data_IF_351685018679
#
_entry.id   IF_351685018679
#
_cell.length_a   1.000
_cell.length_b   1.000
_cell.length_c   1.000
_cell.angle_alpha   90.00
_cell.angle_beta   90.00
_cell.angle_gamma   90.00
#
_symmetry.space_group_name_H-M   'P 1'
#
loop_
_entity.id
_entity.type
_entity.pdbx_description
1 polymer ?
#
# COMPACT_ATOMS: atom_id res chain seq x y z
N UNK A 1 16.69 -23.33 0.28
CA UNK A 1 16.72 -22.39 -1.02
C UNK A 1 15.40 -22.60 -2.08
N UNK A 2 14.52 -22.34 -2.13
CA UNK A 2 13.75 -22.43 -3.36
C UNK A 2 14.24 -22.49 -4.89
N UNK A 3 13.59 -22.95 -5.69
CA UNK A 3 14.45 -22.96 -7.19
C UNK A 3 13.85 -21.91 -7.93
N UNK A 4 14.73 -21.53 -8.56
CA UNK A 4 13.91 -20.64 -9.29
C UNK A 4 13.15 -20.91 -9.95
N UNK A 5 12.97 -22.03 -10.64
CA UNK A 5 11.27 -22.66 -11.64
C UNK A 5 10.28 -22.77 -10.81
N UNK A 6 10.18 -22.31 -9.05
CA UNK A 6 9.23 -22.47 -8.02
C UNK A 6 8.84 -21.06 -7.75
N UNK A 7 9.67 -20.06 -7.74
CA UNK A 7 9.74 -18.68 -7.72
C UNK A 7 8.16 -18.29 -8.83
N UNK A 8 7.35 -17.24 -7.96
CA UNK A 8 6.10 -16.59 -9.02
C UNK A 8 5.87 -15.48 -8.00
N UNK A 9 5.36 -14.06 -8.96
CA UNK A 9 5.26 -13.05 -8.74
C UNK A 9 4.88 -12.83 -6.89
N UNK A 10 4.74 -13.88 -6.36
CA UNK A 10 3.71 -13.88 -4.81
C UNK A 10 5.00 -14.14 -4.26
N UNK A 11 6.29 -14.33 -4.75
CA UNK A 11 7.28 -14.58 -3.89
C UNK A 11 7.66 -12.64 -3.58
N UNK A 12 8.31 -12.35 -2.44
CA UNK A 12 8.60 -11.17 -2.06
C UNK A 12 9.30 -10.14 -2.63
N UNK A 13 10.24 -10.92 -3.24
CA UNK A 13 11.83 -10.87 -3.70
C UNK A 13 11.39 -10.96 -5.23
N UNK A 14 10.42 -11.23 -6.28
CA UNK A 14 10.49 -11.44 -7.38
C UNK A 14 10.01 -10.11 -7.40
N UNK A 15 9.02 -9.95 -6.52
CA UNK A 15 7.77 -8.94 -6.78
C UNK A 15 8.62 -7.45 -6.73
N UNK A 16 9.00 -7.61 -5.69
CA UNK A 16 10.06 -6.13 -5.87
C UNK A 16 10.62 -5.79 -6.87
N UNK A 17 11.71 -7.09 -7.38
CA UNK A 17 12.33 -6.56 -8.87
C UNK A 17 11.60 -6.21 -9.69
N UNK A 18 10.59 -7.36 -10.17
CA UNK A 18 9.25 -6.87 -11.44
C UNK A 18 9.09 -5.24 -11.13
N UNK A 19 8.47 -5.05 -10.06
CA UNK A 19 8.45 -3.61 -9.64
C UNK A 19 8.76 -2.72 -9.74
N UNK A 20 10.10 -2.74 -9.73
CA UNK A 20 11.09 -1.68 -9.84
C UNK A 20 11.02 -1.31 -11.70
N UNK A 21 10.54 -2.01 -12.55
CA UNK A 21 10.27 -1.16 -13.53
C UNK A 21 8.68 -0.13 -13.34
N UNK A 22 8.49 1.05 -13.45
CA UNK A 22 7.65 1.68 -13.74
C UNK A 22 6.47 1.69 -14.47
N UNK A 23 6.78 0.71 -15.41
CA UNK A 23 5.65 0.29 -16.42
C UNK A 23 4.94 -0.40 -15.34
N UNK A 24 5.76 -1.65 -15.15
CA UNK A 24 5.01 -2.74 -14.38
C UNK A 24 4.48 -2.58 -13.00
N UNK A 25 4.94 -1.64 -12.63
CA UNK A 25 4.13 -0.80 -11.18
C UNK A 25 2.78 -0.06 -11.84
N UNK A 26 2.66 0.72 -12.47
CA UNK A 26 2.00 2.00 -12.66
C UNK A 26 1.01 0.55 -13.45
N UNK A 27 0.85 -0.64 -14.00
CA UNK A 27 0.03 -1.24 -14.92
C UNK A 27 -0.65 -1.98 -13.55
N UNK A 28 -0.03 -2.62 -12.64
CA UNK A 28 -0.66 -3.11 -11.36
C UNK A 28 -1.42 -2.09 -10.81
N UNK A 29 -1.26 -0.86 -10.86
CA UNK A 29 -1.70 0.02 -9.97
C UNK A 29 -3.50 0.60 -10.70
N UNK A 30 -2.88 0.64 -11.73
CA UNK A 30 -4.18 1.27 -13.05
C UNK A 30 -4.93 -0.28 -12.81
N UNK A 31 -4.42 -1.51 -13.07
CA UNK A 31 -5.61 -2.52 -12.74
C UNK A 31 -6.04 -2.77 -11.08
N UNK A 32 -5.51 -2.59 -10.23
CA UNK A 32 -6.42 -2.60 -9.13
C UNK A 32 -7.43 -1.06 -8.91
N UNK A 33 -6.83 -0.02 -9.18
CA UNK A 33 -7.52 1.16 -8.82
C UNK A 33 -8.77 1.24 -9.69
N UNK A 34 -8.54 1.31 -11.04
CA UNK A 34 -9.52 1.11 -12.24
C UNK A 34 -9.21 2.40 -12.89
N UNK A 35 -8.21 3.66 -12.73
CA UNK A 35 -8.05 4.42 -13.67
C UNK A 35 -6.54 4.30 -13.55
N UNK A 36 -6.29 5.61 -14.76
CA UNK A 36 -4.86 6.04 -15.19
C UNK A 36 -4.09 6.62 -13.84
N UNK A 37 -2.70 5.97 -13.33
CA UNK A 37 -1.80 6.45 -12.99
C UNK A 37 -0.36 6.65 -13.39
N UNK A 38 -0.25 8.30 -13.14
CA UNK A 38 0.99 8.79 -13.41
C UNK A 38 2.11 8.97 -12.45
N UNK A 39 3.02 7.66 -12.22
CA UNK A 39 3.76 7.77 -11.59
C UNK A 39 5.07 9.23 -11.66
N UNK A 40 5.65 9.89 -10.32
CA UNK A 40 6.23 10.81 -10.15
C UNK A 40 7.71 10.53 -10.26
N UNK A 41 7.81 9.50 -9.76
CA UNK A 41 9.17 8.57 -9.43
C UNK A 41 9.36 7.31 -9.77
N UNK A 42 10.70 6.70 -10.10
CA UNK A 42 10.78 5.41 -9.92
C UNK A 42 10.63 4.42 -8.66
N UNK A 43 9.39 3.33 -9.01
CA UNK A 43 9.11 3.14 -7.68
C UNK A 43 10.79 2.32 -6.76
N UNK A 44 10.13 2.46 -5.42
CA UNK A 44 11.22 1.76 -4.14
C UNK A 44 10.93 0.91 -3.57
N UNK A 45 11.74 -0.16 -3.93
CA UNK A 45 11.84 -1.36 -2.89
C UNK A 45 12.41 -1.19 -1.83
N UNK A 46 11.68 -2.31 -1.03
CA UNK A 46 12.23 -2.30 0.29
C UNK A 46 12.71 -1.25 1.29
N UNK A 47 11.44 -0.39 1.59
CA UNK A 47 11.89 0.64 1.82
C UNK A 47 11.01 0.89 2.97
N UNK A 48 12.18 1.39 4.04
CA UNK A 48 11.88 1.35 5.91
C UNK A 48 11.37 2.20 5.76
N UNK A 49 10.34 2.61 6.67
CA UNK A 49 9.33 3.52 7.46
C UNK A 49 9.83 3.34 9.04
N UNK A 50 10.44 4.19 9.59
CA UNK A 50 10.74 3.78 11.36
C UNK A 50 10.19 5.21 12.20
N UNK A 51 9.36 5.91 13.23
CA UNK A 51 9.05 7.28 13.25
C UNK A 51 10.20 7.34 14.41
N UNK A 52 11.33 6.21 14.84
CA UNK A 52 12.66 6.44 15.90
C UNK A 52 12.58 5.06 16.00
N UNK A 53 14.43 4.75 16.15
CA UNK A 53 15.13 3.48 16.46
C UNK A 53 14.13 2.71 17.70
N UNK A 54 13.60 3.27 18.48
CA UNK A 54 12.95 2.19 19.45
C UNK A 54 11.75 1.60 19.51
N UNK A 55 11.07 2.17 18.21
CA UNK A 55 9.39 1.65 17.37
C UNK A 55 10.01 0.64 16.26
N UNK A 56 8.61 -0.32 16.48
CA UNK A 56 8.50 -1.52 15.12
C UNK A 56 9.11 -0.14 13.88
N UNK A 57 9.80 -0.92 12.74
CA UNK A 57 9.68 0.03 11.88
C UNK A 57 8.39 -1.02 11.28
N UNK A 58 8.00 -0.32 9.92
CA UNK A 58 7.27 -0.72 8.88
C UNK A 58 8.71 -0.87 7.34
N UNK A 59 8.49 -1.88 6.72
CA UNK A 59 9.59 -2.40 6.26
C UNK A 59 8.21 -2.83 4.64
N UNK A 60 7.93 -1.48 3.68
CA UNK A 60 7.37 -1.44 2.60
C UNK A 60 8.27 -2.29 1.79
N UNK A 61 7.21 -3.59 0.88
CA UNK A 61 7.89 -4.44 -0.06
C UNK A 61 8.24 -3.10 -1.30
N UNK A 62 6.80 -2.82 -2.25
CA UNK A 62 6.92 -1.50 -2.99
C UNK A 62 6.31 0.16 -2.77
N UNK A 63 7.36 0.73 -2.86
CA UNK A 63 6.73 2.08 -2.39
C UNK A 63 6.60 2.80 -4.04
N UNK A 64 5.42 3.36 -4.35
CA UNK A 64 5.09 4.62 -5.14
C UNK A 64 4.11 5.80 -4.77
N UNK A 65 4.83 6.86 -5.59
CA UNK A 65 4.03 8.23 -5.69
C UNK A 65 3.78 8.87 -6.93
N UNK A 66 3.15 9.09 -7.03
CA UNK A 66 2.00 9.74 -8.24
C UNK A 66 2.37 11.25 -8.38
N UNK A 67 1.73 11.66 -9.40
CA UNK A 67 1.81 13.17 -10.09
C UNK A 67 0.54 14.34 -9.30
N UNK A 68 -0.20 13.28 -8.39
CA UNK A 68 -1.09 13.86 -7.56
C UNK A 68 -0.59 13.69 -6.13
N UNK A 69 0.66 13.23 -5.69
CA UNK A 69 1.09 13.17 -4.69
C UNK A 69 0.01 11.94 -3.88
N UNK A 70 -0.34 11.20 -4.28
CA UNK A 70 -0.95 10.14 -4.08
C UNK A 70 0.30 8.83 -3.51
N UNK A 71 0.39 8.51 -2.84
CA UNK A 71 1.20 7.46 -1.67
C UNK A 71 1.12 5.91 -1.93
N UNK A 72 1.28 4.83 -2.15
CA UNK A 72 1.09 3.59 -2.88
C UNK A 72 2.21 2.74 -1.81
N UNK A 73 1.78 2.12 -1.54
CA UNK A 73 2.48 0.61 -0.54
C UNK A 73 1.71 -0.27 -0.76
N UNK A 74 2.88 -1.12 -1.28
CA UNK A 74 1.92 -2.55 -2.25
C UNK A 74 3.39 -3.23 -2.07
N UNK A 75 2.50 -4.30 -0.81
CA UNK A 75 3.17 -5.68 -0.38
C UNK A 75 2.29 -7.10 -0.73
N UNK A 76 3.12 -8.30 -1.29
CA UNK A 76 2.90 -9.14 -1.29
C UNK A 76 2.70 -10.18 -0.40
N UNK A 77 1.89 -10.58 0.33
CA UNK A 77 1.70 -11.53 1.60
C UNK A 77 1.78 -13.01 1.52
N UNK A 78 2.25 -13.84 1.15
CA UNK A 78 2.34 -15.26 1.06
C UNK A 78 1.48 -16.48 1.14
N UNK A 79 1.87 -15.93 3.22
CA UNK A 79 1.07 -16.40 4.33
C UNK A 79 0.13 -15.96 5.02
N UNK A 80 -1.29 -16.52 5.44
CA UNK A 80 -1.68 -15.76 5.96
C UNK A 80 -1.34 -15.76 7.40
N UNK A 81 -0.97 -14.80 8.17
CA UNK A 81 -0.58 -14.52 9.51
C UNK A 81 -1.77 -13.88 10.66
N UNK A 82 -3.12 -13.72 9.88
CA UNK A 82 -4.29 -13.32 10.73
C UNK A 82 -3.82 -11.85 11.09
N UNK A 83 -2.97 -11.33 10.52
CA UNK A 83 -3.70 -9.72 11.35
C UNK A 83 -3.47 -8.74 10.48
N UNK A 84 -2.97 -9.26 8.81
CA UNK A 84 -3.19 -8.19 7.72
C UNK A 84 -3.92 -6.41 8.01
N UNK A 85 -4.97 -7.13 8.64
CA UNK A 85 -5.89 -5.52 8.52
C UNK A 85 -5.29 -4.92 9.60
N UNK A 86 -4.77 -5.28 11.21
CA UNK A 86 -4.44 -4.45 11.88
C UNK A 86 -2.86 -4.02 11.61
N UNK A 87 -2.04 -4.67 10.52
CA UNK A 87 -1.05 -4.38 10.52
C UNK A 87 -1.16 -3.58 9.49
N UNK A 88 -2.26 -3.18 8.44
CA UNK A 88 -2.16 -2.02 7.13
C UNK A 88 -2.29 -0.62 7.90
N UNK A 89 -3.23 -0.68 8.62
CA UNK A 89 -3.42 0.30 9.18
C UNK A 89 -2.44 0.69 10.57
N UNK A 90 -1.27 -0.34 10.81
CA UNK A 90 -0.27 0.49 11.40
C UNK A 90 0.67 1.06 10.38
N UNK A 91 0.95 0.52 9.14
CA UNK A 91 1.62 0.48 8.48
C UNK A 91 1.26 2.23 7.76
N UNK A 92 -0.03 2.38 7.43
CA UNK A 92 -0.83 3.71 7.28
C UNK A 92 0.07 4.87 8.30
N UNK A 93 -0.19 4.13 9.65
CA UNK A 93 -0.10 5.29 10.57
C UNK A 93 1.54 5.73 10.93
N UNK A 94 2.63 5.10 10.38
CA UNK A 94 3.82 5.45 10.47
C UNK A 94 4.32 5.87 9.22
N UNK A 95 3.72 5.96 7.94
CA UNK A 95 3.91 6.22 6.74
C UNK A 95 3.71 7.65 6.82
N UNK A 96 1.92 8.04 7.69
CA UNK A 96 1.68 9.63 8.21
C UNK A 96 2.37 10.45 8.36
N UNK A 97 3.13 9.64 9.81
CA UNK A 97 3.85 10.39 10.53
C UNK A 97 5.02 10.64 9.78
N UNK A 98 5.55 9.82 9.04
CA UNK A 98 7.13 10.11 8.14
C UNK A 98 6.90 11.55 7.03
N UNK A 99 5.37 11.18 6.59
CA UNK A 99 5.88 12.31 5.33
C UNK A 99 4.91 13.73 5.66
N UNK A 100 4.39 13.75 6.57
CA UNK A 100 3.97 15.27 7.81
C UNK A 100 5.49 15.82 8.51
N UNK A 101 5.59 16.71 7.95
CA UNK A 101 6.46 17.52 8.15
C UNK A 101 6.42 17.70 9.82
N UNK A 102 7.96 17.87 10.37
CA UNK A 102 7.98 18.02 11.67
C UNK A 102 7.27 19.82 11.63
N UNK A 103 6.22 20.25 12.25
CA UNK A 103 5.75 21.66 12.70
C UNK A 103 4.13 21.33 11.90
N UNK A 104 4.41 20.93 10.99
CA UNK A 104 3.05 21.22 10.16
C UNK A 104 1.84 21.23 10.88
N UNK A 105 0.95 22.34 10.70
CA UNK A 105 -0.37 22.38 11.61
C UNK A 105 -1.60 21.84 11.23
N UNK A 106 -1.32 22.22 9.59
CA UNK A 106 -2.34 21.75 8.54
C UNK A 106 -2.25 20.16 8.19
N UNK A 107 -3.74 19.82 8.79
CA UNK A 107 -3.23 17.81 8.77
C UNK A 107 -3.93 17.71 6.90
N UNK A 108 -4.64 19.15 6.79
CA UNK A 108 -5.17 18.90 5.21
C UNK A 108 -4.02 18.90 3.99
N UNK A 109 -2.74 18.89 4.37
CA UNK A 109 -1.55 18.23 3.46
C UNK A 109 -0.84 17.21 3.69
N UNK A 110 -1.97 16.18 4.68
CA UNK A 110 -1.59 15.06 4.53
C UNK A 110 -1.61 14.46 3.26
N UNK A 111 -0.80 13.21 2.80
CA UNK A 111 -0.81 12.60 1.60
C UNK A 111 -1.90 11.46 1.77
N UNK A 112 -3.32 11.33 0.43
CA UNK A 112 -3.79 10.04 -0.09
C UNK A 112 -2.76 8.72 0.10
N UNK A 113 -3.07 8.13 0.69
CA UNK A 113 -2.62 6.61 1.10
C UNK A 113 -3.66 5.53 0.59
N UNK A 114 -2.69 4.73 -0.18
CA UNK A 114 -3.02 2.86 -0.42
C UNK A 114 -2.20 2.24 0.23
N UNK A 115 -2.93 1.42 1.32
CA UNK A 115 -1.88 0.09 0.96
C UNK A 115 -2.78 -1.01 0.54
N UNK A 116 -1.82 -1.03 -0.43
CA UNK A 116 -2.55 -2.65 -1.20
C UNK A 116 -1.49 -4.20 -0.63
N UNK A 117 -2.66 -4.57 -0.46
CA UNK A 117 -2.13 -6.72 0.07
C UNK A 117 -2.34 -7.06 -1.18
N UNK A 118 -1.37 -7.86 -1.71
CA UNK A 118 -1.69 -8.89 -2.90
C UNK A 118 -1.28 -9.85 -2.00
N UNK A 119 -2.37 -11.14 -2.02
CA UNK A 119 -2.13 -12.20 -1.50
C UNK A 119 -2.96 -13.45 -2.34
N UNK A 120 -2.04 -14.71 -2.22
CA UNK A 120 -2.87 -16.07 -2.78
C UNK A 120 -4.11 -16.68 -1.84
N UNK A 121 -4.41 -15.99 -0.91
CA UNK A 121 -5.53 -16.71 -0.12
C UNK A 121 -6.80 -15.74 0.01
N UNK A 122 -8.17 -15.98 0.55
CA UNK A 122 -9.40 -14.81 0.79
C UNK A 122 -9.06 -14.91 2.10
N UNK A 123 -8.25 -13.52 2.63
CA UNK A 123 -8.29 -13.21 4.14
C UNK A 123 -9.86 -12.88 4.97
N UNK A 124 -10.59 -12.89 4.01
CA UNK A 124 -12.04 -12.61 4.47
C UNK A 124 -13.31 -13.86 4.42
N UNK A 125 -12.94 -14.86 3.74
CA UNK A 125 -13.34 -16.15 3.14
C UNK A 125 -14.56 -15.79 2.47
N UNK A 126 -14.88 -14.46 1.88
CA UNK A 126 -16.30 -14.12 1.34
C UNK A 126 -16.00 -14.51 -0.56
N UNK A 127 -15.34 -15.30 -0.45
CA UNK A 127 -14.82 -15.76 -2.31
C UNK A 127 -14.97 -14.16 -3.20
N UNK A 128 -13.62 -13.29 -2.89
CA UNK A 128 -13.81 -11.86 -3.71
C UNK A 128 -12.17 -12.15 -4.24
N UNK A 129 -12.40 -11.78 -5.13
CA UNK A 129 -10.87 -11.43 -5.61
C UNK A 129 -10.09 -10.03 -4.78
N UNK A 130 -10.66 -9.39 -4.56
CA UNK A 130 -10.39 -7.89 -4.27
C UNK A 130 -11.44 -7.87 -3.11
N UNK A 131 -10.77 -6.84 -2.06
CA UNK A 131 -11.88 -5.96 -0.76
C UNK A 131 -11.21 -5.05 -0.85
N UNK A 132 -11.61 -3.50 -1.19
CA UNK A 132 -11.48 -2.41 -1.04
C UNK A 132 -12.39 -2.06 0.20
N UNK A 133 -11.19 -0.85 1.53
CA UNK A 133 -12.18 -0.90 2.53
C UNK A 133 -11.70 0.88 3.11
N UNK A 134 -12.50 1.54 2.99
CA UNK A 134 -12.77 2.92 3.63
C UNK A 134 -12.93 3.68 4.34
N UNK A 135 -12.34 4.49 5.22
CA UNK A 135 -13.45 5.07 6.14
C UNK A 135 -14.42 5.50 5.89
N UNK A 136 -15.73 4.85 6.29
CA UNK A 136 -17.24 5.84 6.45
C UNK A 136 -18.19 5.99 6.90
N UNK A 137 -18.99 6.98 7.74
CA UNK A 137 -19.98 7.32 8.67
C UNK A 137 -20.90 5.87 8.71
N UNK A 138 -20.83 5.31 9.65
CA UNK A 138 -21.45 3.98 10.15
C UNK A 138 -23.80 4.76 9.82
N UNK A 139 -23.75 6.40 9.87
CA UNK A 139 -24.99 6.34 9.85
C UNK A 139 -25.83 6.91 8.19
N UNK A 140 -24.46 7.32 7.76
CA UNK A 140 -24.33 7.56 6.11
C UNK A 140 -23.14 7.43 5.63
N UNK A 141 -23.26 6.07 5.05
CA UNK A 141 -22.27 5.55 4.38
C UNK A 141 -21.89 6.13 3.04
N UNK A 142 -22.37 7.43 2.25
CA UNK A 142 -21.90 8.40 1.70
C UNK A 142 -21.14 9.13 2.06
N UNK A 143 -21.02 9.53 3.77
CA UNK A 143 -19.79 9.96 4.16
C UNK A 143 -18.84 9.63 4.39
N UNK A 144 -17.33 9.68 3.54
CA UNK A 144 -16.25 9.24 3.97
C UNK A 144 -15.61 10.30 5.05
N UNK A 145 -14.77 9.79 6.07
CA UNK A 145 -14.37 10.35 6.91
C UNK A 145 -13.03 11.48 6.42
N UNK A 146 -12.53 10.90 5.74
CA UNK A 146 -11.74 11.82 4.52
C UNK A 146 -11.57 10.73 3.35
N UNK A 147 -11.01 11.87 2.11
CA UNK A 147 -11.55 11.66 1.06
C UNK A 147 -10.33 10.75 1.01
N UNK A 148 -10.43 9.37 0.22
CA UNK A 148 -9.18 9.03 -0.75
C UNK A 148 -9.75 9.75 -1.88
N UNK A 149 -8.80 10.08 -2.88
CA UNK A 149 -9.13 10.00 -4.25
C UNK A 149 -10.20 9.35 -4.69
N UNK A 150 -11.42 9.95 -5.25
CA UNK A 150 -12.32 9.48 -5.80
C UNK A 150 -11.82 9.04 -6.72
N UNK A 151 -12.63 7.29 -7.49
CA UNK A 151 -11.96 6.65 -8.83
C UNK A 151 -12.63 7.26 -9.82
#
# INVERSE_FOLDING_TARGET
MKDLKDLNLLDRFLFAEAMEDPQNMRDVLEIILGKDVVLKHLPQTEKEARISPAYRFAKVDVWAKDTDEVVYDTEVQGTNTKNLPKRSRYYESIIDAKLLKPGERDFNKMNDIYIILIAPFDLFGKRKYMYTFEMTCKEDPSCLLYTSPSP
#
